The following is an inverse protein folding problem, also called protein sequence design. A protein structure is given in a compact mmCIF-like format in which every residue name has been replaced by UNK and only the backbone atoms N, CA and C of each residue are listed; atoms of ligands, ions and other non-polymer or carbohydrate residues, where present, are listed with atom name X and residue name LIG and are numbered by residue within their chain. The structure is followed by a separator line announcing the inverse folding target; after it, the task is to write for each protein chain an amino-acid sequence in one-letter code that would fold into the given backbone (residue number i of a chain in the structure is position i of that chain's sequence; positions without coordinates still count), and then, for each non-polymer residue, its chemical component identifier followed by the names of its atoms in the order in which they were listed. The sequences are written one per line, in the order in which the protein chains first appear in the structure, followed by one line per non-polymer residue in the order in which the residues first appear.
data_IF_820276456654
#
_entry.id   IF_820276456654
#
_cell.length_a   1.000
_cell.length_b   1.000
_cell.length_c   1.000
_cell.angle_alpha   90.00
_cell.angle_beta   90.00
_cell.angle_gamma   90.00
#
_symmetry.space_group_name_H-M   'P 1'
#
loop_
_entity.id
_entity.type
_entity.pdbx_description
1 polymer ?
#
# COMPACT_ATOMS: atom_id res chain seq x y z
N UNK A 1 0.36 -23.59 8.90
CA UNK A 1 1.10 -22.57 9.94
C UNK A 1 2.40 -21.85 9.51
N UNK A 2 3.07 -22.14 8.13
CA UNK A 2 3.76 -21.01 7.52
C UNK A 2 2.98 -20.13 6.96
N UNK A 3 2.32 -20.49 5.88
CA UNK A 3 1.24 -19.52 5.40
C UNK A 3 0.69 -18.08 6.02
N UNK A 4 0.20 -18.74 7.06
CA UNK A 4 -0.42 -17.70 8.15
C UNK A 4 0.42 -16.79 8.52
N UNK A 5 1.91 -17.74 9.21
CA UNK A 5 2.72 -16.60 9.92
C UNK A 5 3.43 -15.56 8.72
N UNK A 6 3.13 -15.66 7.49
CA UNK A 6 3.97 -14.85 6.34
C UNK A 6 2.64 -13.84 6.27
N UNK A 7 1.43 -14.13 6.52
CA UNK A 7 0.40 -13.09 6.81
C UNK A 7 0.32 -12.09 7.68
N UNK A 8 0.30 -12.86 8.70
CA UNK A 8 0.36 -11.81 10.22
C UNK A 8 2.00 -10.84 9.88
N UNK A 9 3.13 -11.71 9.43
CA UNK A 9 4.25 -10.49 9.28
C UNK A 9 3.86 -9.56 8.34
N UNK A 10 3.27 -9.75 7.46
CA UNK A 10 3.36 -8.81 6.23
C UNK A 10 2.14 -7.87 6.93
N UNK A 11 1.32 -7.89 7.87
CA UNK A 11 0.39 -7.27 8.09
C UNK A 11 1.28 -6.44 9.51
N UNK A 12 1.87 -6.81 9.97
CA UNK A 12 2.49 -6.36 11.15
C UNK A 12 3.67 -5.63 10.39
N UNK A 13 3.98 -6.00 9.24
CA UNK A 13 5.04 -4.45 8.33
C UNK A 13 4.57 -3.71 7.95
N UNK A 14 3.46 -3.80 7.09
CA UNK A 14 2.26 -2.58 6.61
C UNK A 14 2.05 -1.58 7.71
N UNK A 15 1.76 -2.31 8.92
CA UNK A 15 1.47 -1.50 10.27
C UNK A 15 2.91 -0.72 10.54
N UNK A 16 3.91 -0.70 10.52
CA UNK A 16 5.09 -0.57 10.71
C UNK A 16 5.38 0.75 9.67
N UNK A 17 5.55 0.16 8.50
CA UNK A 17 5.17 1.35 7.33
C UNK A 17 4.32 2.71 7.67
N UNK A 18 3.27 2.57 7.87
CA UNK A 18 2.18 3.46 7.83
C UNK A 18 2.67 4.56 9.21
N UNK A 19 2.52 3.28 10.47
CA UNK A 19 3.36 4.14 11.49
C UNK A 19 4.33 5.22 11.28
N UNK A 20 5.40 4.83 10.52
CA UNK A 20 6.38 5.42 10.12
C UNK A 20 6.22 6.56 9.12
N UNK A 21 4.87 6.27 8.05
CA UNK A 21 4.90 7.43 7.06
C UNK A 21 3.90 8.79 8.21
N UNK A 22 3.32 8.19 9.26
CA UNK A 22 3.30 9.52 10.23
C UNK A 22 4.09 10.04 11.13
N UNK A 23 5.20 9.64 11.23
CA UNK A 23 6.52 10.36 11.41
C UNK A 23 6.95 11.68 9.95
N UNK A 24 6.82 10.84 9.01
CA UNK A 24 6.32 12.00 7.70
C UNK A 24 5.92 12.95 7.40
N UNK A 25 4.31 13.03 8.01
CA UNK A 25 3.60 13.98 8.51
C UNK A 25 4.52 15.53 8.54
N UNK A 26 5.44 15.48 9.22
CA UNK A 26 5.99 16.53 10.15
C UNK A 26 7.26 17.01 8.75
N UNK A 27 7.51 16.02 7.90
CA UNK A 27 8.86 15.96 6.96
C UNK A 27 8.39 16.65 5.58
N UNK A 28 7.26 17.62 5.21
CA UNK A 28 7.15 18.58 4.08
C UNK A 28 7.34 17.41 2.65
N UNK A 29 7.21 16.34 2.63
CA UNK A 29 7.83 15.93 1.43
C UNK A 29 6.60 14.68 1.20
N UNK A 30 5.78 15.02 0.11
CA UNK A 30 4.57 14.66 0.00
C UNK A 30 4.89 13.41 -1.28
N UNK A 31 5.82 13.56 -1.90
CA UNK A 31 6.79 12.43 -2.55
C UNK A 31 7.03 11.46 -2.34
N UNK A 32 7.88 11.28 -1.19
CA UNK A 32 8.48 10.53 0.03
C UNK A 32 7.37 10.27 0.87
N UNK A 33 6.07 10.71 1.35
CA UNK A 33 4.71 10.30 1.94
C UNK A 33 4.31 8.96 1.16
N UNK A 34 3.93 9.54 -0.21
CA UNK A 34 2.91 8.34 -1.22
C UNK A 34 3.82 7.48 -1.51
N UNK A 35 5.28 7.68 -1.33
CA UNK A 35 6.00 6.12 -1.63
C UNK A 35 5.59 5.42 -0.83
N UNK A 36 5.79 5.64 0.42
CA UNK A 36 6.02 5.21 1.37
C UNK A 36 4.45 4.37 1.98
N UNK A 37 3.42 5.24 1.48
CA UNK A 37 1.75 5.14 2.08
C UNK A 37 1.29 3.63 0.47
N UNK A 38 1.64 4.19 -0.61
CA UNK A 38 1.24 3.36 -1.57
C UNK A 38 2.10 2.20 -2.15
N UNK A 39 3.09 2.66 -2.47
CA UNK A 39 3.94 1.73 -3.31
C UNK A 39 5.07 0.74 -2.31
N UNK A 40 4.98 1.15 -1.04
CA UNK A 40 5.91 -0.05 -0.25
C UNK A 40 4.90 -1.00 0.11
N UNK A 41 3.35 -0.78 0.36
CA UNK A 41 2.98 -1.91 0.94
C UNK A 41 2.50 -2.96 -0.25
N UNK A 42 2.51 -2.16 -1.79
CA UNK A 42 2.30 -3.09 -2.99
C UNK A 42 3.14 -3.65 -3.09
N UNK A 43 4.47 -3.62 -3.31
CA UNK A 43 6.06 -3.97 -3.19
C UNK A 43 5.93 -4.85 -2.24
N UNK A 44 5.94 -4.99 -1.18
CA UNK A 44 5.61 -6.06 -0.34
C UNK A 44 4.66 -7.37 -0.77
N UNK A 45 3.64 -6.48 -1.12
CA UNK A 45 2.78 -7.91 -1.07
C UNK A 45 3.23 -8.28 -2.63
N UNK A 46 3.57 -7.58 -3.97
CA UNK A 46 4.58 -8.54 -5.00
C UNK A 46 5.41 -9.29 -4.42
N UNK A 47 6.42 -8.64 -3.76
CA UNK A 47 7.65 -9.84 -3.18
C UNK A 47 7.01 -11.02 -2.78
N UNK A 48 5.75 -11.24 -1.76
CA UNK A 48 5.34 -11.90 -0.92
C UNK A 48 5.07 -13.25 -2.19
N UNK A 49 4.14 -12.52 -3.03
CA UNK A 49 4.00 -13.26 -4.24
C UNK A 49 4.87 -13.61 -5.35
N UNK A 50 5.79 -13.18 -5.56
CA UNK A 50 7.17 -13.64 -5.96
C UNK A 50 7.61 -14.63 -5.29
N UNK A 51 7.71 -15.23 -3.89
CA UNK A 51 8.64 -15.74 -3.60
C UNK A 51 7.99 -17.23 -3.52
N UNK A 52 6.50 -17.50 -3.78
CA UNK A 52 6.16 -18.33 -4.61
C UNK A 52 4.96 -19.42 -2.67
N UNK A 53 5.38 -18.74 -1.66
CA UNK A 53 5.14 -19.43 -0.81
C UNK A 53 3.31 -19.53 -0.60
N UNK A 54 3.24 -19.08 -1.33
CA UNK A 54 1.93 -18.49 -1.44
C UNK A 54 0.87 -19.58 -2.55
N UNK A 55 2.16 -20.60 -3.40
CA UNK A 55 1.19 -21.89 -4.77
C UNK A 55 0.42 -22.62 -3.86
N UNK A 56 0.64 -23.40 -2.68
CA UNK A 56 -0.12 -24.32 -2.84
C UNK A 56 -1.45 -24.21 -2.95
N UNK A 57 -1.89 -25.25 -3.69
CA UNK A 57 -3.19 -25.24 -4.27
C UNK A 57 -4.59 -25.17 -3.41
N UNK A 58 -4.30 -25.65 -1.98
CA UNK A 58 -5.35 -25.25 -0.73
C UNK A 58 -5.34 -23.88 -0.15
N UNK A 59 -4.47 -22.71 -0.92
CA UNK A 59 -4.15 -21.93 -0.41
C UNK A 59 -3.86 -20.68 -0.95
N UNK A 60 -3.70 -21.16 -2.42
CA UNK A 60 -3.97 -19.98 -3.73
C UNK A 60 -5.02 -19.16 -3.09
N UNK A 61 -6.00 -18.83 -2.89
CA UNK A 61 -6.88 -17.57 -2.76
C UNK A 61 -6.22 -16.97 -1.35
N UNK A 62 -5.51 -17.35 -0.62
CA UNK A 62 -4.64 -16.13 0.36
C UNK A 62 -3.85 -14.67 0.03
N UNK A 63 -3.22 -15.71 -1.36
CA UNK A 63 -2.89 -14.36 -2.09
C UNK A 63 -3.48 -12.67 -1.75
N UNK A 64 -4.63 -13.06 -2.01
CA UNK A 64 -6.09 -11.95 -2.48
C UNK A 64 -6.04 -11.21 -0.76
N UNK A 65 -5.54 -11.56 0.41
CA UNK A 65 -5.90 -11.05 1.76
C UNK A 65 -5.07 -10.19 1.65
N UNK A 66 -3.70 -10.34 1.63
CA UNK A 66 -2.87 -9.28 1.55
C UNK A 66 -3.21 -8.02 0.94
N UNK A 67 -3.82 -7.95 -0.02
CA UNK A 67 -3.72 -6.57 -0.20
C UNK A 67 -5.28 -6.19 0.28
N UNK A 68 -6.32 -7.07 0.72
CA UNK A 68 -6.98 -6.72 1.33
C UNK A 68 -6.44 -6.11 3.30
N UNK A 69 -5.86 -7.18 3.42
CA UNK A 69 -5.28 -6.87 4.70
C UNK A 69 -4.07 -4.91 4.52
N UNK A 70 -3.61 -4.63 3.60
CA UNK A 70 -3.33 -3.59 3.47
C UNK A 70 -4.11 -2.07 2.86
N UNK A 71 -5.01 -2.77 2.84
CA UNK A 71 -6.48 -1.60 2.53
C UNK A 71 -6.91 -1.47 3.88
N UNK A 72 -6.75 -2.75 4.48
CA UNK A 72 -7.54 -2.52 5.94
C UNK A 72 -6.70 -1.72 7.06
N UNK A 73 -5.29 -2.09 6.93
CA UNK A 73 -4.35 -1.38 7.91
C UNK A 73 -4.10 0.00 7.04
N UNK A 74 -4.22 0.56 5.73
CA UNK A 74 -4.54 1.63 5.37
C UNK A 74 -5.85 2.60 5.60
N UNK A 75 -6.84 1.90 5.57
CA UNK A 75 -7.80 3.17 6.76
C UNK A 75 -7.54 3.35 8.05
N UNK A 76 -7.35 2.05 8.61
CA UNK A 76 -7.15 2.63 10.74
C UNK A 76 -6.19 3.40 10.28
N UNK A 77 -4.90 3.54 9.84
CA UNK A 77 -4.02 4.39 9.87
C UNK A 77 -4.51 5.98 9.61
N UNK A 78 -5.14 5.88 7.66
CA UNK A 78 -5.94 7.25 7.63
C UNK A 78 -6.91 7.73 8.80
N UNK A 79 -7.89 7.03 9.23
CA UNK A 79 -8.54 6.99 10.44
C UNK A 79 -7.71 8.25 11.60
N UNK A 80 -6.53 7.58 11.98
CA UNK A 80 -5.72 7.65 13.11
C UNK A 80 -5.37 9.31 12.63
N UNK A 81 -4.51 9.41 11.25
CA UNK A 81 -4.01 10.57 10.74
C UNK A 81 -4.74 11.80 10.49
N UNK A 82 -6.30 11.17 10.02
CA UNK A 82 -7.22 12.46 9.62
C UNK A 82 -8.02 12.89 11.46
N UNK A 83 -8.24 12.41 12.57
CA UNK A 83 -8.58 12.53 13.83
C UNK A 83 -7.22 13.55 14.17
N UNK A 84 -6.00 13.73 13.81
CA UNK A 84 -4.97 14.74 14.52
C UNK A 84 -4.78 15.47 13.13
N UNK A 85 -4.81 16.82 13.83
CA UNK A 85 -4.91 18.28 12.50
C UNK A 85 -3.33 18.01 12.01
N UNK A 86 -2.46 17.00 11.98
CA UNK A 86 -1.63 17.03 11.14
C UNK A 86 -1.60 16.93 9.61
N UNK A 87 -2.98 16.01 9.49
CA UNK A 87 -3.15 15.76 7.94
C UNK A 87 -3.20 17.23 7.42
N UNK A 88 -3.70 17.92 7.98
CA UNK A 88 -4.50 19.39 7.38
C UNK A 88 -2.93 20.73 6.88
N UNK A 89 -2.23 20.30 8.39
CA UNK A 89 -1.07 20.71 8.10
C UNK A 89 -0.34 20.85 6.46
N UNK A 90 0.06 19.01 6.57
CA UNK A 90 0.82 18.40 5.74
C UNK A 90 0.05 18.92 3.95
N UNK A 91 -0.80 18.94 4.11
CA UNK A 91 -1.92 19.00 3.15
C UNK A 91 -1.69 20.85 2.95
N UNK A 92 -1.69 21.77 3.66
CA UNK A 92 -1.68 22.68 3.46
C UNK A 92 0.02 23.10 3.06
N UNK A 93 1.23 22.43 3.26
CA UNK A 93 2.58 22.70 3.40
C UNK A 93 2.76 22.03 1.96
N UNK A 94 2.30 21.40 1.77
CA UNK A 94 2.59 20.26 0.58
C UNK A 94 1.65 20.71 -0.87
N UNK A 95 0.81 21.37 -0.57
CA UNK A 95 -0.33 21.84 -1.86
C UNK A 95 0.13 23.30 -2.60
N UNK A 96 0.36 23.13 -3.98
CA UNK A 96 1.13 24.45 -4.73
C UNK A 96 0.24 24.71 -5.61
N UNK A 97 0.00 25.73 -5.54
CA UNK A 97 -0.68 26.70 -7.02
C UNK A 97 0.21 27.83 -7.75
N UNK A 98 0.26 28.26 -8.62
CA UNK A 98 0.61 28.93 -9.53
C UNK A 98 -0.13 29.30 -11.09
N UNK A 99 0.40 30.00 -11.44
CA UNK A 99 -0.45 30.65 -12.56
C UNK A 99 -0.54 29.19 -13.96
N UNK A 100 0.47 28.41 -14.19
CA UNK A 100 0.44 27.71 -14.73
C UNK A 100 0.58 26.23 -14.59
N UNK A 101 0.59 25.84 -13.34
CA UNK A 101 0.74 24.50 -12.51
C UNK A 101 -0.02 24.55 -11.08
N UNK A 102 -0.79 23.58 -10.40
CA UNK A 102 -1.43 23.38 -9.53
C UNK A 102 -1.05 22.28 -8.53
N UNK A 103 -0.19 21.54 -7.78
CA UNK A 103 -0.86 20.70 -7.60
C UNK A 103 -1.23 20.43 -5.73
N UNK A 104 -2.45 19.63 -6.02
CA UNK A 104 -3.35 19.63 -4.99
C UNK A 104 -3.64 18.53 -4.24
N UNK A 105 -3.47 18.10 -3.18
CA UNK A 105 -3.57 17.04 -2.14
C UNK A 105 -4.99 16.82 -2.02
N UNK A 106 -5.40 15.61 -1.75
CA UNK A 106 -6.68 15.54 -1.55
C UNK A 106 -6.60 16.05 0.20
N UNK A 107 -7.62 16.49 0.64
CA UNK A 107 -7.70 17.28 1.98
C UNK A 107 -8.22 16.04 2.89
N UNK A 108 -8.78 15.03 2.29
CA UNK A 108 -8.88 14.33 3.18
C UNK A 108 -8.13 12.45 2.53
N UNK A 109 -7.30 12.28 3.33
CA UNK A 109 -6.67 10.63 3.23
C UNK A 109 -7.33 9.70 3.04
N UNK A 110 -8.74 9.59 3.33
CA UNK A 110 -9.66 8.18 3.14
C UNK A 110 -10.74 8.48 2.18
N UNK A 111 -10.30 9.91 1.04
CA UNK A 111 -11.53 9.95 -0.25
C UNK A 111 -11.29 9.00 -0.98
N UNK A 112 -12.96 8.64 -1.49
CA UNK A 112 -13.43 7.28 -2.14
C UNK A 112 -11.96 6.92 -3.30
N UNK A 113 -11.42 8.09 -4.07
CA UNK A 113 -10.26 8.21 -4.98
C UNK A 113 -9.10 7.42 -4.11
N UNK A 114 -8.74 8.34 -3.27
CA UNK A 114 -7.51 7.44 -2.55
C UNK A 114 -7.80 6.13 -1.87
N UNK A 115 -9.13 5.43 -1.38
CA UNK A 115 -9.47 4.08 -1.31
C UNK A 115 -9.12 3.38 -2.40
N UNK A 116 -9.70 3.52 -3.99
CA UNK A 116 -9.92 3.09 -4.87
C UNK A 116 -8.69 2.66 -5.55
N UNK A 117 -7.78 3.87 -5.27
CA UNK A 117 -6.49 3.76 -5.52
C UNK A 117 -5.69 2.40 -5.08
N UNK A 118 -5.71 2.61 -3.77
CA UNK A 118 -4.86 1.63 -3.07
C UNK A 118 -5.01 0.37 -3.16
N UNK A 119 -6.76 0.06 -3.61
CA UNK A 119 -7.14 -1.30 -3.54
C UNK A 119 -6.95 -2.06 -4.99
N UNK A 120 -7.11 -0.90 -6.27
CA UNK A 120 -6.45 -1.26 -7.87
C UNK A 120 -5.16 -1.53 -7.35
N UNK A 121 -4.41 -0.61 -6.99
CA UNK A 121 -3.07 -1.00 -7.41
C UNK A 121 -2.43 -2.29 -6.56
N UNK A 122 -2.98 -2.29 -5.23
CA UNK A 122 -2.48 -3.62 -4.59
C UNK A 122 -2.70 -4.52 -5.10
N UNK A 123 -4.39 -4.89 -6.09
CA UNK A 123 -4.85 -6.34 -6.55
C UNK A 123 -3.81 -6.00 -8.11
N UNK A 124 -3.93 -5.09 -8.54
CA UNK A 124 -3.02 -4.93 -9.72
C UNK A 124 -1.59 -5.74 -9.35
N UNK A 125 -0.62 -5.44 -8.45
CA UNK A 125 0.37 -5.77 -8.10
C UNK A 125 0.75 -7.17 -8.07
N UNK A 126 -0.29 -8.05 -7.24
CA UNK A 126 -0.48 -8.97 -6.93
C UNK A 126 -0.87 -10.12 -8.43
N UNK A 127 -1.75 -9.64 -9.21
CA UNK A 127 -2.29 -10.32 -10.35
C UNK A 127 -0.82 -10.03 -11.39
N UNK A 128 -0.56 -8.98 -11.42
CA UNK A 128 0.94 -8.74 -12.30
C UNK A 128 2.01 -9.36 -12.17
N UNK A 129 2.48 -10.07 -10.82
CA UNK A 129 3.35 -10.35 -10.28
C UNK A 129 2.96 -12.15 -10.62
N UNK A 130 2.26 -12.42 -10.17
CA UNK A 130 1.58 -13.91 -10.09
C UNK A 130 1.28 -14.47 -11.86
N UNK A 131 1.30 -13.49 -12.97
CA UNK A 131 1.23 -13.85 -14.62
C UNK A 131 2.83 -13.82 -14.51
N UNK A 132 3.49 -12.67 -14.29
CA UNK A 132 5.22 -13.17 -14.99
C UNK A 132 5.63 -14.34 -13.96
N UNK A 133 5.10 -14.78 -12.66
CA UNK A 133 5.78 -15.69 -12.30
C UNK A 133 5.35 -17.09 -12.93
N UNK A 134 3.53 -17.24 -13.16
CA UNK A 134 3.54 -18.46 -14.00
C UNK A 134 4.01 -18.12 -15.64
N UNK A 135 4.69 -17.12 -16.08
CA UNK A 135 5.61 -16.87 -17.21
C UNK A 135 6.08 -17.91 -17.67
N UNK A 136 7.52 -17.23 -16.72
CA UNK A 136 8.47 -18.03 -16.19
C UNK A 136 8.73 -19.25 -15.96
N UNK A 137 7.67 -19.81 -15.17
CA UNK A 137 7.86 -21.28 -15.02
C UNK A 137 7.13 -22.09 -15.98
N UNK A 138 6.48 -21.33 -16.91
CA UNK A 138 5.85 -22.04 -18.14
C UNK A 138 7.14 -22.63 -19.10
N UNK A 139 8.10 -21.20 -19.44
CA UNK A 139 9.03 -21.03 -20.18
C UNK A 139 10.20 -21.88 -19.83
N UNK A 140 10.57 -22.42 -18.78
CA UNK A 140 11.43 -23.10 -18.01
C UNK A 140 11.70 -24.93 -18.33
N UNK A 141 10.10 -24.90 -18.62
CA UNK A 141 10.00 -26.62 -19.04
C UNK A 141 9.39 -26.65 -20.39
#
# INVERSE_FOLDING_TARGET
MFTLLVILLALAFDILVYLTAGSFLAVESFGIFAIIIYLIPALLNGVIIATGVMENIKFRFLKYILPTLTLFAYFVFGKMVTYSSEWEKFVANNSYSSESFSIQISKDLLSIDQILFILILNFLVVIAVEKVMTYFKRSGN
#
